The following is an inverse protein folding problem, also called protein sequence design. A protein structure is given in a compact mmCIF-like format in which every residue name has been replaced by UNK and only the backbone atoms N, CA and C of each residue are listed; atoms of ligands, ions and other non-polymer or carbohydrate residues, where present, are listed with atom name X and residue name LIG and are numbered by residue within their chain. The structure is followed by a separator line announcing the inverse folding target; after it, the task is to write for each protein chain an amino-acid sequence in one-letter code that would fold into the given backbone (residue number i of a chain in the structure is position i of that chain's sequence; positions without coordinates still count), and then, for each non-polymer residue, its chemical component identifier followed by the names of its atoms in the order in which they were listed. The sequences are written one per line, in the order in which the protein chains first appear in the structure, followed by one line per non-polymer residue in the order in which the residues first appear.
data_IF_498123479509
#
_entry.id   IF_498123479509
#
_cell.length_a   1.000
_cell.length_b   1.000
_cell.length_c   1.000
_cell.angle_alpha   90.00
_cell.angle_beta   90.00
_cell.angle_gamma   90.00
#
_symmetry.space_group_name_H-M   'P 1'
#
loop_
_entity.id
_entity.type
_entity.pdbx_description
1 polymer ?
#
# COMPACT_ATOMS: atom_id res chain seq x y z
N UNK A 1 -3.61 8.68 18.78
CA UNK A 1 -2.26 7.71 19.39
C UNK A 1 -2.85 6.40 18.98
N UNK A 2 -3.84 5.86 20.28
CA UNK A 2 -4.48 4.23 19.77
C UNK A 2 -5.13 4.19 18.50
N UNK A 3 -5.85 4.85 17.67
CA UNK A 3 -6.60 4.54 16.63
C UNK A 3 -5.05 4.07 15.44
N UNK A 4 -3.63 5.14 15.82
CA UNK A 4 -2.61 4.58 14.55
C UNK A 4 -2.01 3.17 14.75
N UNK A 5 -2.08 2.94 16.01
CA UNK A 5 -1.63 1.53 16.99
C UNK A 5 -2.30 0.51 16.43
N UNK A 6 -4.12 0.90 16.53
CA UNK A 6 -5.00 -0.41 16.69
C UNK A 6 -5.26 -0.38 14.77
N UNK A 7 -5.17 0.73 14.14
CA UNK A 7 -5.27 0.15 12.48
C UNK A 7 -4.72 -0.60 11.99
N UNK A 8 -2.84 -1.05 12.55
CA UNK A 8 -2.50 -2.18 11.65
C UNK A 8 -2.97 -3.68 12.33
N UNK A 9 -3.04 -3.84 13.72
CA UNK A 9 -4.24 -4.75 14.14
C UNK A 9 -5.39 -5.28 13.20
N UNK A 10 -6.26 -3.85 13.03
CA UNK A 10 -7.32 -4.31 12.14
C UNK A 10 -6.89 -4.84 10.94
N UNK A 11 -5.77 -4.10 10.22
CA UNK A 11 -5.82 -4.64 8.82
C UNK A 11 -5.17 -5.88 8.75
N UNK A 12 -4.36 -6.47 10.30
CA UNK A 12 -3.82 -8.12 10.27
C UNK A 12 -5.65 -8.65 10.38
N UNK A 13 -6.40 -8.26 11.40
CA UNK A 13 -7.33 -9.10 11.36
C UNK A 13 -8.28 -9.39 10.29
N UNK A 14 -8.68 -8.14 9.49
CA UNK A 14 -8.88 -7.80 7.84
C UNK A 14 -8.44 -8.68 7.15
N UNK A 15 -7.39 -9.10 6.72
CA UNK A 15 -6.71 -9.55 5.95
C UNK A 15 -6.88 -11.39 6.31
N UNK A 16 -6.47 -11.91 7.60
CA UNK A 16 -6.72 -13.17 7.77
C UNK A 16 -8.41 -13.57 7.75
N UNK A 17 -9.64 -12.98 7.81
CA UNK A 17 -10.39 -13.01 7.86
C UNK A 17 -10.58 -13.35 5.82
N UNK A 18 -10.72 -12.27 5.43
CA UNK A 18 -10.67 -12.32 3.93
C UNK A 18 -10.03 -13.60 3.42
N UNK A 19 -8.61 -13.67 3.88
CA UNK A 19 -7.81 -14.93 3.31
C UNK A 19 -8.70 -16.39 3.57
N UNK A 20 -8.86 -16.50 4.75
CA UNK A 20 -9.92 -17.54 5.39
C UNK A 20 -11.25 -17.62 4.73
N UNK A 21 -11.82 -16.23 4.15
CA UNK A 21 -13.02 -16.38 3.41
C UNK A 21 -12.74 -16.88 2.06
N UNK A 22 -11.72 -16.74 1.41
CA UNK A 22 -11.39 -17.46 0.02
C UNK A 22 -10.63 -18.60 0.16
N UNK A 23 -10.20 -19.07 0.71
CA UNK A 23 -9.65 -20.46 0.72
C UNK A 23 -10.85 -21.60 0.82
N UNK A 24 -11.80 -20.68 2.10
CA UNK A 24 -13.14 -22.02 1.61
C UNK A 24 -13.92 -21.49 0.05
N UNK A 25 -13.47 -20.74 -0.46
CA UNK A 25 -14.43 -20.65 -1.85
C UNK A 25 -13.71 -21.21 -2.80
N UNK A 26 -11.95 -21.02 -2.78
CA UNK A 26 -11.95 -21.68 -3.60
C UNK A 26 -11.69 -23.14 -4.20
N UNK A 27 -12.27 -24.18 -3.01
CA UNK A 27 -12.67 -25.03 -3.48
C UNK A 27 -14.01 -25.76 -3.81
N UNK A 28 -14.67 -24.90 -4.11
CA UNK A 28 -16.16 -24.42 -4.80
C UNK A 28 -16.54 -24.45 -5.57
N UNK A 29 -15.50 -23.54 -6.12
CA UNK A 29 -15.99 -23.23 -7.14
C UNK A 29 -15.16 -23.22 -8.42
N UNK A 30 -15.02 -23.87 -9.86
CA UNK A 30 -14.00 -23.43 -11.06
C UNK A 30 -13.33 -22.53 -11.18
N UNK A 31 -12.09 -22.54 -11.36
CA UNK A 31 -11.42 -20.97 -11.49
C UNK A 31 -11.87 -19.88 -13.13
N UNK A 32 -13.03 -18.90 -12.52
CA UNK A 32 -13.75 -18.12 -13.17
C UNK A 32 -12.69 -16.47 -13.66
N UNK A 33 -13.02 -15.58 -14.02
CA UNK A 33 -12.11 -14.94 -14.48
C UNK A 33 -12.35 -13.64 -13.38
N UNK A 34 -13.46 -13.94 -12.50
CA UNK A 34 -13.90 -13.00 -11.75
C UNK A 34 -13.09 -13.82 -10.46
N UNK A 35 -13.08 -14.85 -10.01
CA UNK A 35 -12.32 -15.04 -9.30
C UNK A 35 -11.01 -15.07 -9.32
N UNK A 36 -10.45 -15.04 -9.84
CA UNK A 36 -9.07 -15.01 -10.50
C UNK A 36 -8.71 -13.52 -9.68
N UNK A 37 -9.73 -12.36 -10.47
CA UNK A 37 -9.35 -10.89 -9.94
C UNK A 37 -9.89 -10.73 -8.76
N UNK A 38 -10.74 -11.39 -8.28
CA UNK A 38 -10.52 -11.50 -6.23
C UNK A 38 -9.51 -11.87 -5.77
N UNK A 39 -8.81 -13.15 -6.53
CA UNK A 39 -7.40 -13.49 -5.96
C UNK A 39 -6.19 -12.18 -6.00
N UNK A 40 -6.32 -11.59 -7.38
CA UNK A 40 -5.05 -10.94 -7.14
C UNK A 40 -5.38 -9.50 -6.57
N UNK A 41 -6.65 -9.26 -6.02
CA UNK A 41 -7.19 -8.10 -4.90
C UNK A 41 -6.92 -8.49 -3.77
N UNK A 42 -7.25 -9.36 -3.19
CA UNK A 42 -6.76 -10.22 -1.81
C UNK A 42 -5.42 -9.76 -1.45
N UNK A 43 -4.18 -10.40 -2.42
CA UNK A 43 -2.53 -10.82 -2.42
C UNK A 43 -2.18 -8.83 -2.20
N UNK A 44 -2.71 -8.13 -3.17
CA UNK A 44 -2.65 -6.67 -3.05
C UNK A 44 -3.24 -6.52 -1.38
N UNK A 45 -4.28 -6.50 -1.10
CA UNK A 45 -4.25 -6.15 0.39
C UNK A 45 -4.04 -6.36 1.35
N UNK A 46 -3.18 -8.31 1.68
CA UNK A 46 -2.15 -8.62 2.04
C UNK A 46 -1.03 -8.24 2.71
N UNK A 47 -0.67 -7.75 1.20
CA UNK A 47 1.12 -7.19 0.93
C UNK A 47 1.07 -5.62 1.37
N UNK A 48 0.06 -4.82 1.32
CA UNK A 48 -0.16 -3.60 1.96
C UNK A 48 -0.84 -3.42 3.64
N UNK A 49 -1.00 -4.61 3.93
CA UNK A 49 -1.03 -5.23 5.21
C UNK A 49 0.34 -5.14 5.93
N UNK A 50 0.88 -5.88 5.17
CA UNK A 50 2.62 -6.42 5.71
C UNK A 50 3.09 -5.27 5.76
N UNK A 51 3.17 -4.90 4.22
CA UNK A 51 3.72 -3.28 4.31
C UNK A 51 3.11 -2.35 5.22
N UNK A 52 2.25 -2.16 6.13
CA UNK A 52 1.96 -1.02 7.06
C UNK A 52 2.51 -1.22 8.61
N UNK A 53 2.45 -2.78 8.60
CA UNK A 53 3.38 -3.43 9.91
C UNK A 53 4.84 -2.82 9.64
N UNK A 54 5.27 -3.22 8.54
CA UNK A 54 6.59 -3.36 8.54
C UNK A 54 7.51 -1.84 8.60
N UNK A 55 6.34 -0.68 7.90
CA UNK A 55 6.50 0.81 7.49
C UNK A 55 5.74 1.86 8.64
N UNK A 56 4.73 1.33 9.30
CA UNK A 56 4.00 2.50 10.20
C UNK A 56 4.47 2.25 11.54
N UNK A 57 4.53 0.59 11.74
CA UNK A 57 4.49 0.08 13.32
C UNK A 57 5.80 0.24 14.09
N UNK A 58 6.97 0.42 13.76
CA UNK A 58 8.05 1.16 14.41
C UNK A 58 7.85 2.23 14.49
N UNK A 59 7.49 3.56 13.85
CA UNK A 59 7.37 4.72 14.22
C UNK A 59 5.83 4.76 15.15
N UNK A 60 5.17 3.91 15.15
CA UNK A 60 3.99 4.51 16.04
C UNK A 60 4.68 3.88 17.41
N UNK A 61 5.27 2.58 17.72
CA UNK A 61 6.16 2.27 18.65
C UNK A 61 7.23 3.24 19.41
N UNK A 62 7.77 3.50 18.38
CA UNK A 62 9.06 4.70 18.45
C UNK A 62 8.40 6.15 19.71
N UNK A 63 7.71 6.56 18.58
CA UNK A 63 6.32 7.69 19.33
C UNK A 63 5.91 7.65 20.60
N UNK A 64 5.66 6.63 21.01
CA UNK A 64 4.18 6.00 21.63
C UNK A 64 5.87 5.55 23.25
N UNK A 65 6.71 5.00 23.05
CA UNK A 65 8.07 5.13 23.80
C UNK A 65 8.58 6.23 24.08
N UNK A 66 8.89 7.16 23.58
CA UNK A 66 9.00 8.67 23.86
C UNK A 66 7.90 9.64 24.76
N UNK A 67 6.40 9.36 24.16
CA UNK A 67 5.53 9.94 24.94
C UNK A 67 5.30 9.25 26.29
N UNK A 68 5.41 7.96 26.59
CA UNK A 68 5.69 7.71 27.83
C UNK A 68 6.78 7.57 28.79
N UNK A 69 7.77 8.46 28.48
CA UNK A 69 9.08 8.93 28.78
C UNK A 69 9.74 7.38 29.53
N UNK A 70 9.07 6.15 28.88
CA UNK A 70 9.81 4.83 29.18
C UNK A 70 11.86 4.49 28.49
N UNK A 71 11.52 5.38 27.64
CA UNK A 71 12.83 4.94 26.95
C UNK A 71 13.69 6.42 26.29
N UNK A 72 14.78 6.35 26.70
CA UNK A 72 15.50 7.20 25.27
C UNK A 72 15.81 6.53 24.26
N UNK A 73 15.43 7.03 23.24
CA UNK A 73 15.69 6.55 21.89
C UNK A 73 16.92 7.27 20.94
N UNK A 74 17.89 6.82 20.70
CA UNK A 74 19.12 7.06 20.12
C UNK A 74 18.37 8.07 18.65
N UNK A 75 18.83 9.37 18.30
CA UNK A 75 18.77 9.40 16.76
C UNK A 75 18.55 8.95 15.49
N UNK A 76 19.78 7.60 15.61
CA UNK A 76 19.62 6.83 14.42
C UNK A 76 18.43 5.88 14.14
N UNK A 77 18.35 5.74 15.50
CA UNK A 77 16.71 4.54 15.45
C UNK A 77 15.41 5.58 14.72
N UNK A 78 15.68 6.55 15.27
CA UNK A 78 14.66 8.03 14.49
C UNK A 78 14.91 7.70 13.22
N UNK A 79 15.86 8.13 12.64
CA UNK A 79 16.43 8.37 10.61
C UNK A 79 15.76 6.75 10.22
N UNK A 80 16.31 5.47 11.01
CA UNK A 80 15.63 4.52 10.52
C UNK A 80 14.18 4.20 10.34
N UNK A 81 13.56 4.52 11.37
CA UNK A 81 12.13 4.40 11.39
C UNK A 81 11.21 5.48 10.46
N UNK A 82 12.16 6.97 10.27
CA UNK A 82 11.24 8.04 9.76
C UNK A 82 11.83 7.07 8.07
N UNK A 83 12.84 6.57 7.95
CA UNK A 83 12.98 5.67 6.68
C UNK A 83 11.78 4.60 5.80
N UNK A 84 11.46 3.95 7.17
CA UNK A 84 10.87 3.02 7.14
C UNK A 84 9.74 3.50 6.60
N UNK A 85 8.96 4.23 7.05
CA UNK A 85 7.78 5.16 6.67
C UNK A 85 7.50 5.75 5.39
N UNK A 86 8.95 6.61 5.04
CA UNK A 86 8.57 6.44 3.77
C UNK A 86 8.71 5.99 2.81
N UNK A 87 9.60 5.11 2.63
CA UNK A 87 9.42 3.94 1.61
C UNK A 87 8.66 3.05 1.66
N UNK A 88 7.64 2.63 2.66
CA UNK A 88 5.95 2.25 3.02
C UNK A 88 5.13 3.08 1.79
N UNK A 89 5.03 4.30 2.00
CA UNK A 89 4.14 4.78 1.06
C UNK A 89 4.08 4.82 -0.34
N UNK A 90 5.81 4.71 -0.74
CA UNK A 90 5.98 4.70 -2.07
C UNK A 90 5.73 3.65 -2.52
N UNK A 91 6.24 2.24 -2.11
CA UNK A 91 5.93 1.07 -2.19
C UNK A 91 4.28 0.67 -2.39
N UNK A 92 3.72 1.49 -1.50
CA UNK A 92 1.83 1.19 -1.24
C UNK A 92 1.51 1.45 -2.39
N UNK A 93 2.39 2.43 -2.80
CA UNK A 93 1.38 2.76 -4.15
C UNK A 93 1.88 1.82 -5.72
N UNK A 94 3.44 1.58 -5.46
CA UNK A 94 3.82 0.75 -6.63
C UNK A 94 3.01 -0.75 -6.36
N UNK A 95 2.55 -1.19 -5.51
CA UNK A 95 2.36 -2.39 -4.88
C UNK A 95 0.78 -2.09 -5.99
N UNK A 96 -0.09 -1.15 -5.61
CA UNK A 96 -1.04 -1.01 -6.04
C UNK A 96 -1.28 -1.06 -7.62
N UNK A 97 -0.22 -0.24 -7.95
CA UNK A 97 -0.38 0.01 -9.72
C UNK A 97 -0.09 -1.62 -10.43
N UNK A 98 1.27 -2.50 -9.80
CA UNK A 98 1.61 -3.48 -10.37
C UNK A 98 0.32 -4.62 -10.02
N UNK A 99 -0.78 -4.81 -8.85
CA UNK A 99 -1.93 -5.69 -8.79
C UNK A 99 -2.82 -5.39 -9.54
N UNK A 100 -3.70 -4.00 -9.36
CA UNK A 100 -4.41 -3.39 -9.92
C UNK A 100 -4.50 -3.17 -11.57
N UNK A 101 -5.11 -3.93 -12.29
CA UNK A 101 -5.27 -3.50 -13.60
C UNK A 101 -5.71 -2.44 -14.34
N UNK A 102 -6.79 -2.01 -13.60
CA UNK A 102 -7.72 -0.68 -13.35
C UNK A 102 -6.78 0.49 -13.60
N UNK A 103 -6.30 0.30 -11.81
CA UNK A 103 -5.68 1.77 -11.28
C UNK A 103 -4.12 1.71 -12.70
N UNK A 104 -3.47 0.54 -12.83
CA UNK A 104 -2.41 0.64 -14.08
C UNK A 104 -2.68 1.57 -15.34
N UNK A 105 -4.38 1.37 -15.70
CA UNK A 105 -4.80 1.58 -16.95
C UNK A 105 -5.37 2.85 -16.75
N UNK A 106 -6.12 3.34 -15.93
CA UNK A 106 -5.58 4.64 -15.35
C UNK A 106 -4.70 5.90 -15.69
N UNK A 107 -3.74 5.43 -14.75
CA UNK A 107 -2.28 6.28 -15.28
C UNK A 107 -1.61 5.99 -16.21
N UNK A 108 -1.85 4.89 -17.10
CA UNK A 108 -1.00 5.14 -17.96
C UNK A 108 -2.29 5.85 -18.96
N UNK A 109 -3.21 6.47 -18.83
CA UNK A 109 -3.76 6.56 -19.92
C UNK A 109 -3.75 8.66 -19.31
N UNK A 110 -3.37 8.81 -17.92
CA UNK A 110 -3.69 9.85 -17.23
C UNK A 110 -1.71 10.35 -17.94
N UNK A 111 -0.59 9.59 -18.18
CA UNK A 111 0.57 9.93 -18.52
C UNK A 111 0.55 9.81 -20.21
N UNK A 112 -0.21 9.05 -20.72
CA UNK A 112 0.00 9.22 -22.05
C UNK A 112 -1.24 10.73 -22.90
N UNK A 113 -2.15 10.80 -22.13
CA UNK A 113 -2.77 12.04 -22.14
C UNK A 113 -2.08 13.46 -22.10
N UNK A 114 -1.02 13.38 -21.09
CA UNK A 114 0.06 14.40 -20.78
C UNK A 114 1.47 14.80 -22.00
N UNK A 115 1.32 13.29 -21.99
CA UNK A 115 2.49 13.50 -23.30
C UNK A 115 1.84 13.73 -24.62
N UNK A 116 1.02 13.65 -24.97
CA UNK A 116 0.24 14.37 -26.12
C UNK A 116 -0.07 15.59 -26.14
N UNK A 117 -0.65 16.23 -24.98
CA UNK A 117 -0.69 17.94 -24.39
C UNK A 117 0.34 18.17 -24.65
N UNK A 118 1.84 17.79 -24.12
CA UNK A 118 2.52 18.78 -23.86
C UNK A 118 3.88 18.55 -25.75
N UNK A 119 3.35 17.16 -26.42
CA UNK A 119 3.29 17.75 -27.53
C UNK A 119 2.86 18.48 -28.44
N UNK A 120 1.19 18.43 -28.25
CA UNK A 120 0.55 20.03 -28.69
C UNK A 120 1.27 20.98 -28.58
N UNK A 121 1.78 21.36 -26.97
CA UNK A 121 2.35 22.57 -26.47
C UNK A 121 3.46 22.93 -27.16
N UNK A 122 4.46 22.34 -27.72
CA UNK A 122 6.05 22.24 -27.63
C UNK A 122 5.35 22.24 -29.75
N UNK A 123 4.51 21.51 -30.40
CA UNK A 123 4.51 21.94 -31.99
C UNK A 123 3.33 23.52 -32.09
N UNK A 124 2.57 23.57 -31.26
CA UNK A 124 1.94 25.35 -31.46
C UNK A 124 3.14 26.43 -30.98
N UNK A 125 4.25 26.00 -30.38
CA UNK A 125 5.40 26.91 -29.96
C UNK A 125 6.29 26.74 -30.60
N UNK A 126 6.15 26.34 -32.04
CA UNK A 126 7.33 25.69 -33.04
C UNK A 126 6.81 26.70 -34.51
N UNK A 127 5.32 27.43 -34.36
CA UNK A 127 5.21 28.19 -35.44
C UNK A 127 5.37 29.79 -34.55
#
# INVERSE_FOLDING_TARGET
MLIIVLSPIVALILNFYTFNFFKGRNKREPDSIVVRRERIILINITLQGILSIIGQYPMAITKFLIQQEISYIPDNVHLIVDFLLFVHFSLSTLITIIFLKDVRQEVRQIFTKNTDNNNIVVRFMKF
#
